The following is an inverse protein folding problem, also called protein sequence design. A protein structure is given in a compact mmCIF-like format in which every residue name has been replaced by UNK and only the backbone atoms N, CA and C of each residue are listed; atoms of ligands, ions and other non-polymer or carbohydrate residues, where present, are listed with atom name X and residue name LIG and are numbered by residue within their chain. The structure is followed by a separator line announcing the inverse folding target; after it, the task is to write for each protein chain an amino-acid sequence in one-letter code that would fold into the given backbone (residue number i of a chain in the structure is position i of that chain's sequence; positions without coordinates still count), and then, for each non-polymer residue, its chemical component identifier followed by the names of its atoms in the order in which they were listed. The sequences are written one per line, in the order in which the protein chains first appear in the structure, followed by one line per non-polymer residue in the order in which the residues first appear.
data_IF_038185585385
#
_entry.id   IF_038185585385
#
_cell.length_a   1.000
_cell.length_b   1.000
_cell.length_c   1.000
_cell.angle_alpha   90.00
_cell.angle_beta   90.00
_cell.angle_gamma   90.00
#
_symmetry.space_group_name_H-M   'P 1'
#
loop_
_entity.id
_entity.type
_entity.pdbx_description
1 polymer ?
#
# COMPACT_ATOMS: atom_id res chain seq x y z
N UNK A 1 -14.57 -16.95 -4.80
CA UNK A 1 -14.29 -16.24 -6.39
C UNK A 1 -13.18 -17.28 -6.75
N UNK A 2 -13.23 -17.11 -7.92
CA UNK A 2 -11.97 -18.03 -8.79
C UNK A 2 -10.65 -17.93 -9.13
N UNK A 3 -10.13 -16.79 -8.76
CA UNK A 3 -9.06 -16.29 -8.89
C UNK A 3 -7.69 -16.92 -7.35
N UNK A 4 -6.98 -17.31 -7.75
CA UNK A 4 -5.98 -17.39 -6.28
C UNK A 4 -4.68 -17.69 -7.22
N UNK A 5 -4.01 -16.81 -6.56
CA UNK A 5 -1.80 -17.22 -6.27
C UNK A 5 -1.87 -17.54 -5.30
N UNK A 6 -1.45 -18.34 -5.32
CA UNK A 6 -1.23 -19.48 -3.98
C UNK A 6 0.31 -20.47 -4.38
N UNK A 7 0.85 -20.46 -2.79
CA UNK A 7 2.60 -21.49 -3.12
C UNK A 7 3.16 -21.11 -4.26
N UNK A 8 3.12 -19.81 -4.55
CA UNK A 8 4.62 -19.57 -5.59
C UNK A 8 5.71 -18.86 -5.09
N UNK A 9 6.88 -18.83 -5.58
CA UNK A 9 7.70 -17.92 -6.05
C UNK A 9 7.88 -17.07 -6.72
N UNK A 10 7.80 -15.78 -6.78
CA UNK A 10 7.69 -14.43 -7.31
C UNK A 10 8.92 -13.50 -7.06
N UNK A 11 9.51 -13.29 -8.19
CA UNK A 11 10.40 -12.66 -8.30
C UNK A 11 11.66 -12.23 -10.04
N UNK A 12 12.18 -10.98 -9.22
CA UNK A 12 13.26 -10.09 -10.58
C UNK A 12 12.06 -9.93 -11.51
N UNK A 13 10.81 -9.46 -10.98
CA UNK A 13 10.29 -8.43 -11.68
C UNK A 13 10.27 -7.05 -12.48
N UNK A 14 10.23 -6.73 -13.30
CA UNK A 14 10.66 -4.99 -13.62
C UNK A 14 11.92 -5.08 -14.43
N UNK A 15 12.56 -6.45 -15.33
CA UNK A 15 14.13 -6.11 -15.98
C UNK A 15 13.77 -5.07 -16.53
N UNK A 16 13.08 -4.90 -17.53
CA UNK A 16 13.24 -3.88 -18.42
C UNK A 16 12.69 -2.57 -18.03
N UNK A 17 11.33 -2.79 -18.04
CA UNK A 17 10.78 -1.56 -17.12
C UNK A 17 10.17 -1.67 -15.75
N UNK A 18 11.11 -0.69 -14.91
CA UNK A 18 11.23 -1.52 -13.90
C UNK A 18 10.35 -0.74 -12.52
N UNK A 19 9.61 0.27 -13.25
CA UNK A 19 8.50 0.83 -12.54
C UNK A 19 6.82 0.29 -13.15
N UNK A 20 5.84 0.23 -12.28
CA UNK A 20 4.58 0.16 -12.41
C UNK A 20 4.49 -1.50 -12.98
N UNK A 21 5.52 -2.23 -12.63
CA UNK A 21 5.35 -3.91 -13.40
C UNK A 21 5.08 -4.61 -11.96
N UNK A 22 4.41 -5.06 -11.31
CA UNK A 22 4.17 -5.33 -9.90
C UNK A 22 4.00 -6.98 -10.23
N UNK A 23 4.73 -7.71 -9.65
CA UNK A 23 4.77 -9.43 -9.39
C UNK A 23 3.07 -9.50 -9.55
N UNK A 24 2.47 -8.97 -8.76
CA UNK A 24 1.06 -9.39 -9.01
C UNK A 24 0.00 -8.03 -9.00
N UNK A 25 -1.03 -8.17 -10.14
CA UNK A 25 -2.13 -7.08 -10.01
C UNK A 25 -3.13 -7.63 -9.72
N UNK A 26 -3.96 -7.19 -8.61
CA UNK A 26 -5.55 -7.91 -8.38
C UNK A 26 -6.14 -6.64 -8.80
N UNK A 27 -7.30 -7.11 -10.24
CA UNK A 27 -8.13 -6.24 -10.25
C UNK A 27 -9.38 -7.33 -10.17
N UNK A 28 -10.84 -6.35 -9.58
CA UNK A 28 -11.86 -7.10 -9.79
C UNK A 28 -12.25 -7.27 -8.02
N UNK A 29 -12.89 -8.51 -7.91
CA UNK A 29 -13.59 -8.56 -6.74
C UNK A 29 -13.26 -10.02 -6.00
N UNK A 30 -12.72 -10.51 -5.01
CA UNK A 30 -12.95 -11.64 -4.30
C UNK A 30 -11.00 -12.60 -4.46
N UNK A 31 -10.31 -11.92 -5.16
CA UNK A 31 -9.59 -12.78 -5.80
C UNK A 31 -8.52 -13.06 -4.34
N UNK A 32 -7.44 -14.43 -4.13
CA UNK A 32 -6.77 -14.67 -3.21
C UNK A 32 -5.69 -14.66 -3.46
N UNK A 33 -4.21 -13.73 -2.42
CA UNK A 33 -2.94 -14.19 -3.09
C UNK A 33 -2.50 -14.75 -1.82
N UNK A 34 -2.06 -15.96 -1.57
CA UNK A 34 -1.88 -16.52 -0.08
C UNK A 34 -0.67 -17.36 -0.07
N UNK A 35 0.31 -17.18 0.69
CA UNK A 35 1.37 -18.46 0.92
C UNK A 35 2.34 -17.87 -0.02
N UNK A 36 2.30 -17.23 -0.66
CA UNK A 36 4.02 -16.68 -1.68
C UNK A 36 4.60 -16.13 -0.83
N UNK A 37 6.09 -16.55 -1.50
CA UNK A 37 7.35 -15.60 -1.20
C UNK A 37 7.60 -15.12 -2.68
N UNK A 38 7.13 -13.60 -2.03
CA UNK A 38 7.83 -12.28 -3.43
C UNK A 38 8.69 -11.45 -3.19
N UNK A 39 10.18 -11.52 -4.12
CA UNK A 39 11.28 -10.71 -3.42
C UNK A 39 12.38 -10.22 -4.66
N UNK A 40 13.25 -9.41 -4.40
CA UNK A 40 13.53 -9.06 -5.50
C UNK A 40 13.00 -8.24 -6.65
N UNK A 41 12.12 -7.54 -6.51
CA UNK A 41 11.68 -6.24 -7.29
C UNK A 41 12.01 -5.08 -6.82
N UNK A 42 12.20 -3.92 -7.88
CA UNK A 42 12.72 -3.02 -8.09
C UNK A 42 11.79 -1.55 -7.28
N UNK A 43 9.79 -1.86 -7.59
CA UNK A 43 8.98 -0.86 -7.62
C UNK A 43 7.76 -1.65 -6.88
N UNK A 44 6.74 -2.15 -6.90
CA UNK A 44 5.59 -2.50 -6.01
C UNK A 44 6.19 -4.05 -6.75
N UNK A 45 5.91 -4.92 -5.85
CA UNK A 45 5.34 -6.43 -5.69
C UNK A 45 3.53 -6.72 -6.21
N UNK A 46 2.97 -5.56 -5.10
CA UNK A 46 1.02 -5.98 -5.41
C UNK A 46 0.78 -5.03 -5.87
N UNK A 47 0.07 -4.43 -6.66
CA UNK A 47 -0.78 -3.29 -7.16
C UNK A 47 -2.64 -4.18 -6.57
N UNK A 48 -3.09 -3.78 -5.69
CA UNK A 48 -4.38 -4.08 -5.48
C UNK A 48 -5.67 -2.98 -6.02
N UNK A 49 -6.41 -3.63 -6.78
CA UNK A 49 -7.42 -2.51 -7.06
C UNK A 49 -8.85 -3.32 -7.30
N UNK A 50 -9.87 -3.15 -6.48
CA UNK A 50 -11.27 -3.57 -6.03
C UNK A 50 -11.65 -4.21 -4.85
N UNK A 51 -12.55 -5.05 -4.83
CA UNK A 51 -12.90 -5.29 -3.08
C UNK A 51 -12.98 -6.80 -2.77
N UNK A 52 -12.97 -7.27 -1.51
CA UNK A 52 -13.11 -8.41 -0.77
C UNK A 52 -11.87 -9.15 -1.38
N UNK A 53 -10.75 -8.79 -1.72
CA UNK A 53 -9.75 -9.48 -2.08
C UNK A 53 -8.25 -9.94 -0.30
N UNK A 54 -7.95 -11.19 -0.66
CA UNK A 54 -7.49 -11.53 0.97
C UNK A 54 -6.04 -11.66 0.09
N UNK A 55 -5.41 -11.25 1.02
CA UNK A 55 -3.60 -11.40 1.31
C UNK A 55 -3.27 -12.13 2.28
N UNK A 56 -3.28 -12.95 2.07
CA UNK A 56 -3.04 -13.70 3.53
C UNK A 56 -1.39 -15.08 3.58
N UNK A 57 -1.07 -14.37 4.45
CA UNK A 57 0.30 -15.43 4.63
C UNK A 57 1.33 -15.47 3.84
N UNK A 58 1.86 -14.27 3.19
CA UNK A 58 2.53 -14.32 1.97
C UNK A 58 3.82 -14.00 2.71
N UNK A 59 4.85 -13.68 2.15
CA UNK A 59 6.24 -13.14 2.82
C UNK A 59 6.97 -12.16 1.24
N UNK A 60 6.87 -11.03 1.73
CA UNK A 60 7.24 -9.67 0.95
C UNK A 60 8.43 -9.54 1.20
N UNK A 61 10.13 -9.54 0.10
CA UNK A 61 11.24 -9.08 0.96
C UNK A 61 12.06 -8.51 -0.03
N UNK A 62 12.96 -7.98 0.48
CA UNK A 62 13.67 -7.20 -0.52
C UNK A 62 12.94 -6.46 -1.88
N UNK A 63 12.46 -5.56 -1.40
CA UNK A 63 11.20 -5.12 -2.69
C UNK A 63 11.50 -3.06 -1.98
N UNK A 64 11.06 -2.99 -3.75
CA UNK A 64 11.33 -1.04 -3.74
C UNK A 64 12.79 -0.58 -3.11
N UNK A 65 13.59 -1.44 -3.56
CA UNK A 65 14.96 -0.38 -3.21
C UNK A 65 15.46 0.43 -4.28
N UNK A 66 14.63 0.63 -5.38
CA UNK A 66 15.45 1.83 -6.34
C UNK A 66 14.18 2.64 -6.65
N UNK A 67 12.93 3.01 -6.04
CA UNK A 67 12.72 4.08 -6.27
C UNK A 67 11.96 4.33 -4.52
N UNK A 68 11.79 5.99 -4.68
CA UNK A 68 11.14 7.18 -3.51
C UNK A 68 9.77 6.36 -4.19
N UNK A 69 8.45 6.97 -3.06
CA UNK A 69 7.26 7.05 -3.11
C UNK A 69 6.54 5.90 -2.94
N UNK A 70 6.71 4.77 -3.26
CA UNK A 70 6.46 3.41 -4.03
C UNK A 70 6.20 2.49 -2.23
N UNK A 71 5.72 1.39 -2.60
CA UNK A 71 6.01 0.63 -1.63
C UNK A 71 5.37 -1.28 -2.29
N UNK A 72 5.64 -1.93 -1.39
CA UNK A 72 6.14 -3.62 -1.45
C UNK A 72 4.32 -3.56 -1.80
N UNK A 73 3.20 -3.47 -1.08
CA UNK A 73 2.22 -3.20 -1.23
C UNK A 73 1.22 -2.45 -1.68
N UNK A 74 0.55 -2.09 -2.63
CA UNK A 74 0.16 -0.65 -3.23
C UNK A 74 -1.91 -0.55 -3.61
N UNK A 75 -1.82 0.11 -2.69
CA UNK A 75 -3.84 0.73 -3.35
C UNK A 75 -3.84 1.88 -3.22
N UNK A 76 -4.33 2.77 -4.32
CA UNK A 76 -4.46 4.35 -4.39
C UNK A 76 -6.08 4.15 -4.83
N UNK A 77 -6.51 5.86 -4.45
CA UNK A 77 -7.26 6.77 -5.33
C UNK A 77 -8.78 5.77 -4.90
N UNK A 78 -9.32 4.96 -4.44
CA UNK A 78 -10.45 4.68 -4.18
C UNK A 78 -11.60 4.28 -2.46
N UNK A 79 -12.27 4.77 -2.52
CA UNK A 79 -12.80 4.75 -0.96
C UNK A 79 -14.19 3.83 -1.71
N UNK A 80 -14.37 3.23 -2.90
CA UNK A 80 -15.50 2.20 -2.59
C UNK A 80 -14.86 0.78 -3.04
N UNK A 81 -13.03 0.80 -3.14
CA UNK A 81 -12.54 -0.74 -2.57
C UNK A 81 -12.21 -1.26 -1.19
N UNK A 82 -13.41 -1.50 -1.00
CA UNK A 82 -13.91 -2.09 0.92
C UNK A 82 -13.89 -3.61 0.61
N UNK A 83 -13.36 -4.25 2.19
CA UNK A 83 -13.68 -5.57 2.11
C UNK A 83 -12.19 -6.29 2.11
N UNK A 84 -11.03 -5.70 1.16
CA UNK A 84 -9.80 -5.74 1.17
C UNK A 84 -9.01 -6.79 3.07
N UNK A 85 -8.72 -7.94 2.77
CA UNK A 85 -8.03 -8.01 4.13
C UNK A 85 -6.58 -8.31 3.88
N UNK A 86 -5.68 -7.74 4.42
CA UNK A 86 -4.27 -8.24 4.42
C UNK A 86 -3.79 -8.97 6.11
N UNK A 87 -3.53 -9.88 5.75
CA UNK A 87 -3.57 -10.24 6.79
C UNK A 87 -2.05 -11.59 7.18
N UNK A 88 -1.68 -11.81 8.53
CA UNK A 88 -0.81 -12.83 8.62
C UNK A 88 0.72 -12.98 7.93
N UNK A 89 0.50 -11.28 6.73
CA UNK A 89 1.80 -11.43 6.14
C UNK A 89 2.92 -10.92 6.70
N UNK A 90 4.10 -11.61 6.10
CA UNK A 90 5.66 -11.13 6.66
C UNK A 90 6.19 -9.66 5.61
N UNK A 91 6.62 -9.03 6.30
CA UNK A 91 7.17 -7.70 5.41
C UNK A 91 8.86 -7.79 5.57
N UNK A 92 9.61 -7.60 5.15
CA UNK A 92 11.04 -7.81 5.67
C UNK A 92 11.69 -6.92 4.81
N UNK A 93 12.76 -6.35 5.15
CA UNK A 93 13.83 -5.28 4.26
C UNK A 93 13.14 -4.54 3.22
N UNK A 94 12.33 -3.26 3.56
CA UNK A 94 11.30 -2.81 2.75
C UNK A 94 12.03 -1.45 2.72
N UNK A 95 13.39 -1.29 2.41
CA UNK A 95 13.88 0.11 2.01
C UNK A 95 14.25 0.25 0.81
N UNK A 96 14.35 1.76 0.75
CA UNK A 96 15.63 2.11 -0.36
C UNK A 96 17.19 3.22 -0.12
N UNK A 97 17.79 2.57 -0.59
CA UNK A 97 19.00 3.21 -0.31
C UNK A 97 19.35 4.72 -0.51
N UNK A 98 18.44 4.85 -1.88
CA UNK A 98 18.86 5.88 -3.17
C UNK A 98 17.72 7.36 -2.74
N UNK A 99 16.89 6.96 -1.77
CA UNK A 99 15.64 7.68 -1.37
C UNK A 99 15.46 8.17 -0.10
N UNK A 100 16.64 9.54 0.56
CA UNK A 100 16.45 9.72 2.06
C UNK A 100 14.83 10.58 2.16
N UNK A 101 14.53 11.12 0.65
CA UNK A 101 13.73 12.42 0.98
C UNK A 101 12.24 11.70 1.12
N UNK A 102 12.00 10.61 -0.28
CA UNK A 102 11.12 9.84 -0.41
C UNK A 102 11.29 8.48 0.08
N UNK A 103 10.89 7.84 1.75
CA UNK A 103 10.50 7.05 2.15
C UNK A 103 9.72 6.35 1.43
N UNK A 104 10.19 4.53 1.25
CA UNK A 104 9.33 3.55 1.02
C UNK A 104 8.62 3.29 1.71
N UNK A 105 7.34 2.35 1.29
CA UNK A 105 6.56 1.51 2.40
C UNK A 105 6.39 0.02 2.13
N UNK A 106 5.99 -0.60 3.18
CA UNK A 106 5.80 -2.12 3.24
C UNK A 106 4.00 -2.19 2.46
N UNK A 107 3.27 -2.04 3.46
CA UNK A 107 1.73 -1.06 2.73
C UNK A 107 1.84 0.24 2.44
N UNK A 108 1.24 0.67 0.94
CA UNK A 108 0.61 2.01 0.95
C UNK A 108 -0.44 2.18 0.24
N UNK A 109 -0.98 2.95 1.15
CA UNK A 109 -2.79 3.16 0.92
C UNK A 109 -2.59 4.67 0.66
N UNK A 110 -2.15 4.94 -0.69
CA UNK A 110 -2.20 6.35 -1.42
C UNK A 110 -3.77 7.04 -1.40
N UNK A 111 -3.74 8.18 -1.45
CA UNK A 111 -5.05 9.19 -2.02
C UNK A 111 -5.99 8.84 -1.89
N UNK A 112 -6.46 8.55 -0.14
CA UNK A 112 -7.89 8.71 0.34
C UNK A 112 -8.29 6.83 0.09
N UNK A 113 -7.40 6.00 -0.16
CA UNK A 113 -7.52 4.69 0.03
C UNK A 113 -8.48 4.25 1.06
N UNK A 114 -8.92 3.72 0.71
CA UNK A 114 -10.18 3.22 2.23
C UNK A 114 -10.58 1.44 2.30
N UNK A 115 -10.97 1.62 3.37
CA UNK A 115 -11.47 0.15 3.58
C UNK A 115 -10.74 -0.79 3.67
N UNK A 116 -9.52 -1.02 4.07
CA UNK A 116 -8.57 -2.15 4.27
C UNK A 116 -8.77 -2.59 5.46
N UNK A 117 -8.40 -4.04 5.85
CA UNK A 117 -8.32 -4.40 6.91
C UNK A 117 -6.52 -4.97 7.33
N UNK A 118 -5.97 -4.14 7.86
CA UNK A 118 -4.51 -4.69 7.81
C UNK A 118 -4.12 -5.28 9.09
N UNK A 119 -4.16 -6.78 9.23
CA UNK A 119 -4.32 -7.31 10.79
C UNK A 119 -3.25 -8.54 10.96
N UNK A 120 -2.70 -8.42 11.94
CA UNK A 120 -1.31 -9.68 12.54
C UNK A 120 -0.31 -9.79 11.07
N UNK A 121 0.09 -8.74 10.78
CA UNK A 121 1.40 -8.68 9.45
C UNK A 121 2.54 -8.36 10.91
N UNK A 122 3.18 -9.06 10.33
CA UNK A 122 4.81 -8.83 10.79
C UNK A 122 5.80 -8.22 10.08
N UNK A 123 6.21 -7.09 10.25
CA UNK A 123 7.27 -6.00 9.63
C UNK A 123 8.50 -6.33 10.20
N UNK A 124 9.39 -6.18 9.68
CA UNK A 124 11.10 -6.02 10.14
C UNK A 124 11.72 -5.60 9.23
N UNK A 125 12.60 -4.14 9.49
CA UNK A 125 13.60 -3.54 8.54
C UNK A 125 12.93 -3.05 7.62
N UNK A 126 11.68 -2.16 8.00
CA UNK A 126 11.23 -1.21 6.91
C UNK A 126 11.31 0.16 7.24
N UNK A 127 11.54 0.83 6.33
CA UNK A 127 10.99 2.59 6.60
C UNK A 127 9.84 3.42 6.87
N UNK A 128 9.00 3.18 5.89
CA UNK A 128 7.33 3.67 6.46
C UNK A 128 6.86 1.71 6.75
N UNK A 129 6.51 0.82 7.69
CA UNK A 129 5.61 0.12 7.63
C UNK A 129 4.20 0.29 7.22
N UNK A 130 3.42 1.14 7.40
CA UNK A 130 2.28 1.35 6.75
C UNK A 130 2.34 2.92 6.48
N UNK A 131 1.54 3.24 5.24
CA UNK A 131 1.42 4.95 5.12
C UNK A 131 0.04 4.49 4.85
N UNK A 132 -1.02 5.72 5.32
CA UNK A 132 -2.58 6.09 5.61
C UNK A 132 -2.68 7.15 5.05
N UNK A 133 -2.64 7.43 3.47
CA UNK A 133 -2.93 9.13 2.68
C UNK A 133 -3.87 9.63 2.99
N UNK A 134 -4.52 9.62 3.66
CA UNK A 134 -5.87 9.67 4.43
C UNK A 134 -7.17 8.62 3.68
N UNK A 135 -8.82 8.80 3.44
CA UNK A 135 -9.52 7.69 3.07
C UNK A 135 -10.06 7.39 4.57
N UNK A 136 -11.34 6.37 4.71
CA UNK A 136 -11.83 5.93 5.55
C UNK A 136 -11.88 4.55 5.70
N UNK A 137 -12.28 4.31 7.07
CA UNK A 137 -12.70 2.35 7.34
C UNK A 137 -11.45 1.60 7.17
N UNK A 138 -10.30 2.50 7.20
CA UNK A 138 -9.05 1.61 7.50
C UNK A 138 -8.87 0.84 8.64
N UNK A 139 -8.64 -0.28 9.23
CA UNK A 139 -8.63 -0.66 9.93
C UNK A 139 -7.02 -1.11 10.12
N UNK A 140 -6.08 -1.32 11.55
CA UNK A 140 -4.69 -1.68 11.72
C UNK A 140 -4.84 -2.25 12.84
N UNK A 141 -4.77 -3.50 12.85
CA UNK A 141 -4.91 -4.16 13.83
C UNK A 141 -4.13 -5.25 14.44
N UNK A 142 -3.26 -5.29 15.88
CA UNK A 142 -2.50 -6.44 16.18
C UNK A 142 -1.20 -6.98 15.09
N UNK A 143 -0.71 -5.91 14.39
CA UNK A 143 0.59 -6.08 13.34
C UNK A 143 1.70 -5.73 14.79
N UNK A 144 2.53 -6.53 13.76
CA UNK A 144 3.83 -6.59 14.91
C UNK A 144 4.54 -5.55 14.02
N UNK A 145 5.48 -5.08 14.37
CA UNK A 145 6.86 -3.94 13.94
C UNK A 145 8.07 -4.15 14.93
N UNK A 146 9.19 -4.45 14.01
CA UNK A 146 10.06 -4.27 14.21
C UNK A 146 11.13 -3.89 13.57
N UNK A 147 12.07 -3.16 14.18
CA UNK A 147 13.02 -2.21 13.55
C UNK A 147 12.58 -1.60 11.87
N UNK A 148 11.38 -0.48 12.47
CA UNK A 148 11.08 -0.07 11.63
C UNK A 148 11.26 1.91 11.72
N UNK A 149 11.62 2.45 10.58
CA UNK A 149 11.48 3.78 10.88
C UNK A 149 10.31 4.55 11.21
N UNK A 150 8.83 4.56 10.46
CA UNK A 150 8.16 4.69 11.00
C UNK A 150 7.03 3.47 10.97
N UNK A 151 6.35 3.27 11.84
CA UNK A 151 5.37 1.76 11.75
C UNK A 151 4.24 2.55 10.95
N UNK A 152 3.59 3.56 11.32
CA UNK A 152 2.32 3.85 10.77
C UNK A 152 2.59 5.56 10.61
N UNK A 153 2.62 5.38 9.53
CA UNK A 153 2.21 7.25 8.64
C UNK A 153 0.44 6.98 8.69
N UNK A 154 0.09 8.56 8.85
CA UNK A 154 -0.51 9.15 8.50
C UNK A 154 -0.77 10.54 8.01
N UNK A 155 -1.27 10.65 6.51
CA UNK A 155 -1.00 11.83 6.07
C UNK A 155 -2.14 12.73 6.57
N UNK A 156 -2.10 14.07 6.14
CA UNK A 156 -3.23 14.68 6.44
C UNK A 156 -4.42 15.06 4.76
N UNK A 157 -3.38 14.43 4.26
CA UNK A 157 -4.41 14.47 2.63
C UNK A 157 -5.84 14.32 3.12
N UNK A 158 -6.73 15.14 2.76
CA UNK A 158 -8.35 15.64 3.14
C UNK A 158 -8.77 16.03 3.69
N UNK A 159 -7.42 16.66 4.64
CA UNK A 159 -8.03 17.55 6.11
C UNK A 159 -7.81 18.98 5.65
N UNK A 160 -7.38 19.52 4.43
CA UNK A 160 -7.51 20.46 4.36
C UNK A 160 -8.77 20.83 3.71
N UNK A 161 -9.29 21.68 4.60
CA UNK A 161 -10.47 22.44 4.45
C UNK A 161 -9.82 23.82 3.61
N UNK A 162 -9.87 24.19 1.86
CA UNK A 162 -9.44 25.44 1.93
C UNK A 162 -10.80 26.48 2.55
N UNK A 163 -9.86 26.66 3.31
CA UNK A 163 -10.55 27.79 4.49
C UNK A 163 -9.30 28.98 4.24
N UNK A 164 -8.63 28.94 3.60
CA UNK A 164 -7.97 30.36 3.22
C UNK A 164 -9.54 31.40 3.10
N UNK A 165 -10.04 31.78 4.22
CA UNK A 165 -11.00 33.21 3.58
C UNK A 165 -9.80 34.36 2.79
N UNK A 166 -9.82 33.80 1.50
CA UNK A 166 -9.52 34.97 0.28
C UNK A 166 -11.20 35.23 -0.31
N UNK A 167 -11.62 36.28 0.22
CA UNK A 167 -13.21 36.34 0.14
C UNK A 167 -12.94 36.97 -1.19
N UNK A 168 -13.59 36.32 -2.56
CA UNK A 168 -14.02 36.30 -3.24
C UNK A 168 -15.08 35.35 -4.27
N UNK A 169 -15.72 34.76 -3.83
CA UNK A 169 -16.55 33.70 -4.52
C UNK A 169 -18.17 33.83 -3.73
N UNK A 170 -18.26 34.77 -3.49
CA UNK A 170 -19.84 35.43 -2.71
C UNK A 170 -20.41 36.56 -3.21
N UNK A 171 -19.90 36.50 -4.80
CA UNK A 171 -20.54 38.16 -5.26
C UNK A 171 -21.73 37.54 -6.93
N UNK A 172 -21.35 36.38 -7.13
CA UNK A 172 -21.82 36.24 -8.33
C UNK A 172 -22.61 35.07 -8.27
N UNK A 173 -24.31 35.19 -7.37
CA UNK A 173 -25.50 34.10 -7.40
C UNK A 173 -26.39 35.59 -7.03
N UNK A 174 -26.11 36.84 -6.98
CA UNK A 174 -27.28 37.69 -7.15
C UNK A 174 -27.54 38.50 -8.18
N UNK A 175 -27.50 38.14 -9.34
CA UNK A 175 -27.62 39.12 -10.05
C UNK A 175 -28.81 38.62 -11.11
#
# INVERSE_FOLDING_TARGET
SHLYAIHNQIHSTGRVLRTYHPAIHLNGCGAQVRLNTIYNIPHSALELNGNDHTIDGNTFHDISWECGDCGALMMTRSFSYQGNVISNNVFRNIWSPFTKEENVRAIFMDDHASGLTIIKNYFYNCSDAILIGGGRQNKVLYNHFHDCDTCVYMSQRGLQEDCSASGELMKDLES
#
